data_IF_803397665123
#
_entry.id   IF_803397665123
#
_cell.length_a   1.000
_cell.length_b   1.000
_cell.length_c   1.000
_cell.angle_alpha   90.00
_cell.angle_beta   90.00
_cell.angle_gamma   90.00
#
_symmetry.space_group_name_H-M   'P 1'
#
loop_
_entity.id
_entity.type
_entity.pdbx_description
1 polymer ?
#
# COMPACT_ATOMS: atom_id res chain seq x y z
N UNK A 1 11.87 0.76 4.79
CA UNK A 1 10.84 1.19 4.55
C UNK A 1 10.18 1.35 6.56
N UNK A 2 8.78 1.57 6.83
CA UNK A 2 8.42 1.95 8.31
C UNK A 2 9.13 3.71 8.26
N UNK A 3 9.24 3.78 9.76
CA UNK A 3 9.97 5.47 10.38
C UNK A 3 11.14 6.45 9.45
N UNK A 4 11.05 6.26 7.98
CA UNK A 4 11.75 6.59 6.96
C UNK A 4 11.13 7.59 5.77
N UNK A 5 12.09 9.13 5.89
CA UNK A 5 11.84 9.75 4.63
C UNK A 5 10.38 10.96 5.31
N UNK A 6 9.01 10.97 4.25
CA UNK A 6 8.09 11.26 4.62
C UNK A 6 7.35 10.64 5.61
N UNK A 7 7.57 9.05 5.53
CA UNK A 7 6.86 8.24 6.31
C UNK A 7 7.19 7.92 8.01
N UNK A 8 8.33 8.81 7.86
CA UNK A 8 8.83 9.19 9.50
C UNK A 8 7.72 9.32 10.92
N UNK A 9 6.81 10.31 10.19
CA UNK A 9 5.71 10.33 11.59
C UNK A 9 4.74 9.98 11.30
N UNK A 10 4.57 9.10 10.60
CA UNK A 10 3.02 8.61 9.59
C UNK A 10 2.43 6.89 10.87
N UNK A 11 1.28 7.18 10.67
CA UNK A 11 0.60 6.01 11.39
C UNK A 11 -0.20 5.36 10.77
N UNK A 12 -0.89 4.36 10.32
CA UNK A 12 -1.92 3.68 10.18
C UNK A 12 -2.73 2.42 10.87
N UNK A 13 -4.06 2.90 11.13
CA UNK A 13 -4.87 1.49 12.11
C UNK A 13 -4.36 1.64 13.46
N UNK A 14 -4.26 2.69 14.27
CA UNK A 14 -3.66 3.39 15.25
C UNK A 14 -2.17 2.21 15.18
N UNK A 15 -1.73 1.95 14.69
CA UNK A 15 -0.17 1.58 14.97
C UNK A 15 1.10 2.55 14.02
N UNK A 16 2.07 2.51 14.57
CA UNK A 16 3.05 2.98 13.52
C UNK A 16 3.09 2.43 12.06
N UNK A 17 2.90 3.26 11.15
CA UNK A 17 3.22 3.35 10.09
C UNK A 17 4.57 3.82 8.90
N UNK A 18 4.20 4.21 7.95
CA UNK A 18 5.09 5.34 7.19
C UNK A 18 5.07 4.66 5.48
N UNK A 19 6.95 4.15 5.39
CA UNK A 19 6.49 3.93 4.03
C UNK A 19 7.11 2.69 4.08
N UNK A 20 6.41 2.03 2.37
CA UNK A 20 6.03 1.06 2.59
C UNK A 20 6.73 0.20 0.94
N UNK A 21 6.81 -0.76 0.84
CA UNK A 21 6.80 -1.03 -0.76
C UNK A 21 6.88 -2.41 -1.18
N UNK A 22 6.01 -3.03 -2.37
CA UNK A 22 6.04 -3.95 -3.13
C UNK A 22 5.94 -4.17 -4.16
N UNK A 23 5.74 -5.42 -4.67
CA UNK A 23 6.13 -5.52 -6.36
C UNK A 23 5.46 -7.14 -6.99
N UNK A 24 5.39 -6.87 -8.44
CA UNK A 24 4.63 -8.00 -8.69
C UNK A 24 4.56 -8.50 -10.18
N UNK A 25 5.73 -9.80 -10.53
CA UNK A 25 6.06 -9.51 -12.18
C UNK A 25 5.14 -10.54 -12.60
N UNK A 26 4.63 -10.03 -13.79
CA UNK A 26 3.42 -10.76 -14.68
C UNK A 26 3.93 -10.54 -15.75
N UNK A 27 3.36 -12.25 -16.71
CA UNK A 27 3.50 -12.59 -18.04
C UNK A 27 2.23 -12.26 -19.17
N UNK A 28 2.39 -11.48 -19.59
CA UNK A 28 1.28 -11.03 -20.94
C UNK A 28 1.90 -11.87 -22.36
N UNK A 29 0.90 -12.75 -22.84
CA UNK A 29 1.48 -13.00 -24.16
C UNK A 29 3.12 -13.86 -23.95
N UNK A 30 4.25 -13.08 -24.51
CA UNK A 30 5.50 -13.72 -24.22
C UNK A 30 6.05 -13.05 -23.13
N UNK A 31 5.84 -11.10 -23.21
CA UNK A 31 6.63 -11.06 -22.42
C UNK A 31 6.30 -10.66 -21.14
N UNK A 32 7.19 -10.04 -20.37
CA UNK A 32 7.56 -10.32 -18.86
C UNK A 32 7.71 -8.61 -18.37
N UNK A 33 6.11 -8.08 -17.64
CA UNK A 33 6.40 -7.12 -17.04
C UNK A 33 6.77 -6.82 -15.17
N UNK A 34 6.74 -5.79 -14.79
CA UNK A 34 6.68 -5.69 -13.04
C UNK A 34 5.70 -4.55 -13.10
N UNK A 35 5.23 -4.13 -11.50
CA UNK A 35 4.08 -3.49 -11.44
C UNK A 35 4.76 -3.45 -9.94
N UNK A 36 5.43 -2.27 -9.76
CA UNK A 36 6.46 -1.81 -8.34
C UNK A 36 5.09 -0.61 -7.88
N UNK A 37 5.14 -0.67 -5.90
CA UNK A 37 3.96 0.66 -5.64
C UNK A 37 5.10 0.79 -4.70
N UNK A 38 4.97 1.96 -4.33
CA UNK A 38 5.33 2.85 -3.01
C UNK A 38 4.47 3.58 -2.65
N UNK A 39 4.42 3.06 -1.09
CA UNK A 39 3.19 3.73 -0.61
C UNK A 39 3.96 4.87 1.11
N UNK A 40 3.01 5.77 1.23
CA UNK A 40 3.41 6.59 2.46
C UNK A 40 2.01 6.37 2.96
N UNK A 41 1.50 5.58 3.88
CA UNK A 41 0.89 4.69 4.65
C UNK A 41 0.49 5.70 6.16
N UNK A 42 -0.60 6.77 6.00
CA UNK A 42 -1.27 7.61 7.20
C UNK A 42 -2.24 7.48 7.81
N UNK A 43 -3.53 6.02 7.34
CA UNK A 43 -4.81 5.89 7.21
C UNK A 43 -4.99 5.15 8.19
N UNK A 44 -6.71 5.15 7.88
CA UNK A 44 -7.65 4.29 8.91
C UNK A 44 -7.19 4.31 10.83
N UNK A 45 -8.50 3.42 11.30
CA UNK A 45 -8.29 3.16 12.49
C UNK A 45 -8.03 1.51 12.73
N UNK A 46 -8.40 1.46 13.78
CA UNK A 46 -7.49 -0.09 14.44
C UNK A 46 -8.69 -1.22 14.19
N UNK A 47 -9.19 -1.10 14.38
CA UNK A 47 -10.56 -2.34 14.27
C UNK A 47 -11.40 -2.80 12.91
N UNK A 48 -10.55 -1.82 11.73
CA UNK A 48 -10.42 -2.09 10.18
C UNK A 48 -9.58 -2.58 9.97
N UNK A 49 -7.93 -2.57 10.50
CA UNK A 49 -7.31 -3.92 10.04
C UNK A 49 -7.61 -4.90 9.91
N UNK A 50 -7.34 -5.12 8.45
CA UNK A 50 -7.16 -7.00 8.06
C UNK A 50 -5.72 -7.09 7.69
N UNK A 51 -4.98 -8.42 7.56
CA UNK A 51 -4.34 -8.81 7.08
C UNK A 51 -4.51 -10.28 7.02
N UNK A 52 -4.56 -10.57 5.25
CA UNK A 52 -4.48 -12.22 4.67
C UNK A 52 -6.04 -12.46 5.03
N UNK A 53 -6.93 -11.35 5.17
CA UNK A 53 -8.23 -11.48 5.37
C UNK A 53 -8.42 -11.66 6.82
N UNK A 54 -7.86 -11.59 7.76
CA UNK A 54 -7.48 -11.85 8.98
C UNK A 54 -7.80 -10.60 9.88
N UNK A 55 -8.74 -10.54 10.39
CA UNK A 55 -9.65 -9.12 11.85
C UNK A 55 -8.61 -8.97 12.84
N UNK A 56 -6.89 -8.55 12.58
CA UNK A 56 -6.01 -8.59 13.28
C UNK A 56 -6.71 -6.96 13.84
N UNK A 57 -6.86 -6.08 13.46
CA UNK A 57 -6.97 -4.90 14.21
C UNK A 57 -8.07 -5.23 15.58
N UNK A 58 -8.88 -6.63 15.21
CA UNK A 58 -9.98 -6.61 16.64
C UNK A 58 -9.14 -7.47 17.86
N UNK A 59 -8.13 -8.27 17.31
CA UNK A 59 -7.16 -9.44 17.83
C UNK A 59 -6.43 -8.58 18.88
N UNK A 60 -5.92 -7.21 18.27
CA UNK A 60 -4.63 -6.27 18.81
C UNK A 60 -5.82 -5.27 19.34
N UNK A 61 -6.87 -5.22 20.20
CA UNK A 61 -7.39 -4.34 20.96
C UNK A 61 -6.47 -3.56 21.89
N UNK A 62 -5.29 -3.83 22.10
CA UNK A 62 -4.62 -3.24 23.19
C UNK A 62 -3.26 -2.28 22.82
N UNK A 63 -2.73 -1.66 23.08
CA UNK A 63 -1.40 -0.74 22.40
C UNK A 63 -1.98 0.51 21.85
N UNK A 64 -3.09 0.67 22.03
CA UNK A 64 -3.75 2.28 21.74
C UNK A 64 -2.89 2.84 21.78
N UNK A 65 -2.47 4.27 20.57
CA UNK A 65 -1.63 5.48 20.53
C UNK A 65 -1.76 6.13 21.68
N UNK A 66 -0.81 6.61 22.70
CA UNK A 66 -1.03 7.21 23.44
C UNK A 66 -1.12 8.73 23.05
N UNK A 67 -2.28 9.55 23.33
CA UNK A 67 -2.43 10.95 22.06
C UNK A 67 -2.61 12.10 23.50
N UNK A 68 -2.01 13.17 23.76
CA UNK A 68 -2.11 13.89 24.82
C UNK A 68 -3.14 15.16 24.00
N UNK A 69 -2.90 14.93 22.59
CA UNK A 69 -3.86 16.19 22.32
C UNK A 69 -3.94 15.85 21.23
N UNK A 70 -5.68 15.71 20.76
CA UNK A 70 -6.67 15.24 19.44
C UNK A 70 -5.76 15.71 18.28
N UNK A 71 -5.73 15.02 17.19
CA UNK A 71 -5.37 15.27 16.40
C UNK A 71 -6.70 16.07 15.10
N UNK A 72 -6.66 17.03 14.90
CA UNK A 72 -7.81 17.79 13.43
C UNK A 72 -7.95 16.73 12.28
N UNK A 73 -7.72 15.61 12.18
CA UNK A 73 -7.38 15.04 10.53
C UNK A 73 -7.33 13.70 11.40
N UNK A 74 -7.75 13.01 10.27
CA UNK A 74 -7.73 11.09 10.49
C UNK A 74 -6.97 10.63 9.62
N UNK A 75 -5.99 11.10 8.54
CA UNK A 75 -4.82 10.64 8.17
C UNK A 75 -5.22 11.13 6.67
N UNK A 76 -3.91 10.33 5.70
CA UNK A 76 -3.90 10.32 4.57
C UNK A 76 -3.37 8.81 4.14
N UNK A 77 -3.38 8.13 2.49
CA UNK A 77 -2.91 7.66 1.49
C UNK A 77 -1.95 8.33 0.71
N UNK A 78 -0.60 7.67 0.71
CA UNK A 78 -0.26 8.57 -0.91
C UNK A 78 0.19 7.45 -1.40
N UNK A 79 0.44 7.12 -3.12
CA UNK A 79 0.16 5.51 -3.51
C UNK A 79 0.99 6.20 -4.82
N UNK A 80 2.29 5.81 -5.03
CA UNK A 80 2.69 5.77 -6.23
C UNK A 80 2.95 4.36 -6.62
N UNK A 81 2.82 4.13 -8.52
CA UNK A 81 2.63 2.83 -8.98
C UNK A 81 3.68 2.90 -10.44
N UNK A 82 4.18 2.31 -10.25
CA UNK A 82 5.55 2.07 -11.39
C UNK A 82 4.87 0.92 -12.40
N UNK A 83 5.43 0.75 -13.57
CA UNK A 83 5.41 -0.37 -14.35
C UNK A 83 6.48 -0.07 -15.75
N UNK A 84 6.94 -1.27 -16.01
CA UNK A 84 8.36 -1.18 -17.47
C UNK A 84 6.92 -1.78 -17.82
N UNK A 85 5.47 -2.08 -18.29
CA UNK A 85 4.78 -2.15 -19.46
C UNK A 85 4.31 -0.85 -20.00
N UNK A 86 4.46 -0.60 -21.39
CA UNK A 86 3.95 0.58 -22.19
C UNK A 86 2.65 0.33 -22.36
N UNK A 87 1.97 1.30 -21.52
CA UNK A 87 0.88 2.19 -21.22
C UNK A 87 0.59 2.95 -21.76
N UNK A 88 -0.62 3.56 -22.41
CA UNK A 88 -1.43 5.28 -22.37
C UNK A 88 -1.79 5.92 -21.13
N UNK A 89 -1.57 7.11 -21.07
CA UNK A 89 -2.26 7.37 -19.81
C UNK A 89 -3.47 7.23 -19.23
N UNK A 90 -4.58 7.13 -20.24
CA UNK A 90 -5.44 6.58 -19.97
C UNK A 90 -5.90 5.12 -19.32
N UNK A 91 -4.46 4.27 -19.63
CA UNK A 91 -4.42 2.93 -18.87
C UNK A 91 -4.02 3.07 -17.66
N UNK A 92 -3.35 3.88 -17.32
CA UNK A 92 -2.43 4.11 -15.97
C UNK A 92 -3.45 4.97 -15.07
N UNK A 93 -4.44 5.63 -15.67
CA UNK A 93 -4.93 6.48 -14.85
C UNK A 93 -6.53 4.39 -14.32
N UNK A 94 -6.44 3.43 -15.34
CA UNK A 94 -6.84 2.31 -15.45
C UNK A 94 -6.34 1.45 -13.89
N UNK A 95 -5.26 1.80 -13.51
CA UNK A 95 -4.09 0.85 -13.18
C UNK A 95 -4.25 2.03 -11.75
N UNK A 96 -4.02 3.50 -11.59
CA UNK A 96 -4.16 3.83 -10.65
C UNK A 96 -5.38 3.99 -9.37
N UNK A 97 -6.69 3.61 -10.32
CA UNK A 97 -7.56 3.29 -9.74
C UNK A 97 -7.69 2.18 -8.89
N UNK A 98 -6.69 0.92 -9.36
CA UNK A 98 -6.82 -0.60 -8.84
C UNK A 98 -5.86 -0.65 -7.50
N UNK A 99 -5.44 0.49 -7.36
CA UNK A 99 -4.80 0.79 -6.00
C UNK A 99 -5.53 1.03 -4.66
N UNK A 100 -7.13 1.54 -4.87
CA UNK A 100 -8.05 1.65 -4.25
C UNK A 100 -8.23 -0.12 -3.52
N UNK A 101 -8.41 -0.84 -4.39
CA UNK A 101 -8.54 -2.18 -4.04
C UNK A 101 -7.73 -2.85 -3.15
N UNK A 102 -6.40 -2.61 -2.98
CA UNK A 102 -5.34 -2.81 -2.54
C UNK A 102 -5.60 -2.37 -0.57
N UNK A 103 -5.95 -0.66 -1.00
CA UNK A 103 -6.41 -0.04 0.16
C UNK A 103 -7.58 -0.71 0.95
N UNK A 104 -8.54 -0.96 0.27
CA UNK A 104 -9.68 -1.69 0.76
C UNK A 104 -9.46 -3.24 0.95
N UNK A 105 -8.60 -4.42 0.79
CA UNK A 105 -8.19 -5.92 1.32
C UNK A 105 -7.58 -5.22 2.33
N UNK A 106 -7.23 -3.55 2.98
CA UNK A 106 -6.39 -4.07 4.66
C UNK A 106 -7.41 -3.31 5.42
N UNK A 107 -8.52 -3.50 5.04
CA UNK A 107 -10.09 -2.42 5.85
C UNK A 107 -9.90 -1.24 5.91
N UNK A 108 -8.98 -0.40 4.54
CA UNK A 108 -9.36 0.76 4.38
C UNK A 108 -10.79 1.51 3.69
N UNK A 109 -11.24 2.57 4.47
CA UNK A 109 -12.43 2.89 3.88
C UNK A 109 -12.45 4.06 3.03
N UNK A 110 -11.58 5.18 3.16
CA UNK A 110 -11.36 6.42 2.75
C UNK A 110 -12.11 7.31 3.33
N UNK A 111 -11.77 7.66 4.87
CA UNK A 111 -13.02 8.59 5.73
C UNK A 111 -12.77 10.21 4.76
N UNK A 112 -14.14 11.19 4.97
CA UNK A 112 -14.10 12.18 4.46
C UNK A 112 -12.33 13.12 5.00
N UNK A 113 -12.01 12.98 5.84
CA UNK A 113 -11.40 13.33 5.92
C UNK A 113 -9.49 12.94 5.60
N UNK A 114 -9.24 11.88 4.68
CA UNK A 114 -8.56 11.03 3.92
C UNK A 114 -7.99 11.96 2.57
N UNK A 115 -7.06 12.35 2.28
CA UNK A 115 -5.99 13.15 1.60
C UNK A 115 -5.65 11.98 0.81
N UNK A 116 -6.71 10.94 0.25
CA UNK A 116 -5.87 9.62 -0.72
C UNK A 116 -5.65 10.21 -1.94
N UNK A 117 -4.69 10.05 -2.17
CA UNK A 117 -3.64 10.49 -3.86
C UNK A 117 -2.76 8.99 -4.39
N UNK A 118 -3.25 9.00 -5.46
CA UNK A 118 -2.51 7.84 -6.34
C UNK A 118 -2.46 8.23 -7.67
N UNK A 119 -1.02 7.95 -7.91
CA UNK A 119 0.00 8.42 -9.10
C UNK A 119 0.12 6.74 -9.83
N UNK A 120 0.08 6.84 -11.59
CA UNK A 120 0.69 5.57 -11.66
C UNK A 120 1.31 6.01 -13.09
N UNK A 121 2.81 5.71 -13.53
CA UNK A 121 3.48 6.30 -14.78
C UNK A 121 4.56 4.76 -14.86
N UNK A 122 4.42 5.14 -16.34
CA UNK A 122 5.48 3.81 -17.02
C UNK A 122 6.54 4.61 -17.46
N UNK A 123 7.89 3.73 -16.80
CA UNK A 123 8.93 3.71 -17.44
C UNK A 123 9.16 3.52 -18.93
N UNK A 124 8.06 2.76 -19.49
CA UNK A 124 8.59 2.74 -21.17
C UNK A 124 9.06 3.55 -22.13
N UNK A 125 9.62 3.36 -22.50
CA UNK A 125 10.27 4.26 -23.82
C UNK A 125 9.98 4.41 -25.07
N UNK A 126 9.52 5.55 -25.70
CA UNK A 126 9.31 5.23 -27.22
C UNK A 126 10.04 5.00 -28.30
N UNK A 127 10.13 4.68 -29.13
CA UNK A 127 11.01 4.57 -30.41
C UNK A 127 11.09 5.11 -30.92
N UNK A 128 12.25 6.29 -31.64
CA UNK A 128 12.22 7.33 -32.53
C UNK A 128 11.53 7.13 -33.76
N UNK A 129 10.87 7.82 -34.59
CA UNK A 129 10.36 7.70 -35.60
C UNK A 129 10.63 9.26 -36.50
N UNK A 130 11.65 9.39 -37.12
CA UNK A 130 11.80 10.69 -37.87
C UNK A 130 11.69 11.96 -36.13
N UNK A 131 10.46 12.88 -36.97
CA UNK A 131 10.11 13.66 -36.12
C UNK A 131 9.11 13.47 -35.18
N UNK A 132 8.88 11.70 -34.84
CA UNK A 132 7.86 11.50 -34.10
C UNK A 132 8.68 10.35 -33.52
N UNK A 133 7.43 10.29 -32.19
CA UNK A 133 8.01 9.14 -31.64
C UNK A 133 6.71 8.10 -31.24
N UNK A 134 7.28 6.56 -31.71
CA UNK A 134 6.25 5.10 -31.96
C UNK A 134 6.33 4.57 -30.18
N UNK A 135 5.19 4.80 -29.76
CA UNK A 135 4.93 3.96 -28.87
C UNK A 135 4.15 2.47 -29.06
N UNK A 136 4.98 1.53 -28.84
CA UNK A 136 4.34 0.00 -28.58
C UNK A 136 3.43 -0.02 -27.43
N UNK A 137 2.44 -0.30 -27.44
CA UNK A 137 1.41 -0.33 -26.42
C UNK A 137 0.51 -1.40 -26.09
N UNK A 138 0.41 -1.96 -25.15
CA UNK A 138 -0.23 -3.10 -24.89
C UNK A 138 -1.59 -2.58 -25.15
N UNK A 139 -2.66 -3.36 -25.69
CA UNK A 139 -4.19 -3.47 -25.66
C UNK A 139 -4.54 -3.45 -24.70
N UNK A 140 -6.36 -2.98 -24.63
CA UNK A 140 -6.93 -2.78 -23.73
C UNK A 140 -7.40 -4.27 -23.23
N UNK A 141 -7.20 -5.13 -23.97
CA UNK A 141 -7.72 -6.21 -23.74
C UNK A 141 -6.51 -7.49 -22.48
N UNK A 142 -5.19 -6.83 -23.14
CA UNK A 142 -4.13 -7.54 -22.31
C UNK A 142 -3.60 -7.19 -21.40
N UNK A 143 -4.13 -5.96 -20.42
CA UNK A 143 -3.50 -5.33 -19.08
C UNK A 143 -4.11 -5.73 -17.73
N UNK A 144 -5.35 -6.62 -17.85
CA UNK A 144 -6.18 -7.35 -16.92
C UNK A 144 -4.41 -8.48 -16.05
N UNK A 145 -3.56 -8.46 -16.28
CA UNK A 145 -2.47 -9.39 -15.40
C UNK A 145 -2.33 -7.71 -14.66
N UNK A 146 -1.62 -7.02 -15.07
CA UNK A 146 -1.59 -5.41 -14.46
C UNK A 146 -2.40 -5.07 -12.95
N UNK A 147 -3.57 -4.72 -13.74
CA UNK A 147 -4.41 -4.61 -12.83
C UNK A 147 -4.94 -5.38 -11.80
N UNK A 148 -4.52 -6.81 -12.32
CA UNK A 148 -4.81 -7.47 -10.93
C UNK A 148 -4.06 -7.61 -10.12
N UNK A 149 -2.49 -7.53 -10.33
CA UNK A 149 -1.25 -7.17 -9.90
C UNK A 149 -1.31 -5.93 -8.61
N UNK A 150 -1.69 -5.04 -9.64
CA UNK A 150 -1.72 -3.19 -8.39
C UNK A 150 -2.03 -3.56 -7.42
N UNK A 151 -3.36 -4.24 -7.20
CA UNK A 151 -3.56 -4.31 -6.01
C UNK A 151 -3.04 -5.40 -4.75
N UNK A 152 -2.59 -6.29 -5.55
CA UNK A 152 -1.85 -6.63 -4.32
C UNK A 152 -0.51 -6.62 -3.83
N UNK A 153 0.37 -5.60 -4.75
CA UNK A 153 1.10 -4.97 -4.47
C UNK A 153 0.92 -4.00 -3.51
N UNK A 154 -0.07 -3.05 -3.81
CA UNK A 154 -0.68 -2.31 -3.03
C UNK A 154 -0.98 -2.68 -1.59
N UNK A 155 -1.64 -3.81 -1.62
CA UNK A 155 -1.81 -4.37 -0.03
C UNK A 155 -0.63 -5.06 0.82
N UNK A 156 0.44 -5.33 -0.08
CA UNK A 156 1.37 -5.77 0.51
C UNK A 156 2.51 -4.75 0.77
N UNK A 157 2.43 -3.57 0.16
CA UNK A 157 3.08 -2.84 0.75
C UNK A 157 2.79 -1.61 1.65
N UNK A 158 1.33 -1.86 1.91
CA UNK A 158 0.72 -1.16 2.99
C UNK A 158 1.08 -1.72 4.48
N UNK A 159 0.73 -3.38 4.08
CA UNK A 159 1.47 -3.86 5.77
C UNK A 159 2.75 -4.21 5.60
N UNK A 160 3.52 -3.96 4.54
CA UNK A 160 5.16 -4.01 4.84
C UNK A 160 5.91 -2.36 5.51
N UNK A 161 4.71 -1.52 4.53
CA UNK A 161 4.82 0.09 5.84
C UNK A 161 4.52 -0.54 7.56
N UNK A 162 3.58 -1.40 8.08
CA UNK A 162 3.30 -1.54 9.17
C UNK A 162 4.45 -2.73 9.77
N UNK A 163 5.11 -3.29 9.46
CA UNK A 163 5.88 -4.03 9.68
C UNK A 163 6.54 -4.16 9.69
N UNK A 164 7.55 -3.02 8.87
CA UNK A 164 8.92 -2.73 8.93
C UNK A 164 8.75 -1.11 10.30
N UNK A 165 8.12 -0.80 10.71
CA UNK A 165 7.81 0.37 11.27
C UNK A 165 8.09 0.23 12.59
N UNK A 166 8.62 0.95 13.46
CA UNK A 166 8.88 0.59 15.12
C UNK A 166 8.11 1.75 15.95
N UNK A 167 8.05 1.08 17.41
CA UNK A 167 7.39 2.22 18.74
C UNK A 167 8.05 3.37 18.08
N UNK A 168 7.29 4.56 18.23
CA UNK A 168 7.74 5.99 18.53
C UNK A 168 7.17 7.22 19.27
N UNK A 169 7.87 7.61 20.15
CA UNK A 169 7.40 8.65 20.86
C UNK A 169 7.39 9.92 20.27
N UNK A 170 6.95 11.04 19.77
CA UNK A 170 7.05 12.00 18.95
C UNK A 170 6.58 13.60 19.93
N UNK A 171 5.88 14.41 18.98
CA UNK A 171 5.86 15.45 19.64
C UNK A 171 4.70 15.41 20.76
N UNK A 172 4.91 16.57 21.69
CA UNK A 172 3.75 16.13 23.16
C UNK A 172 3.57 14.90 23.91
N UNK A 173 4.37 14.14 23.81
CA UNK A 173 4.61 12.68 24.13
C UNK A 173 3.64 11.73 23.80
N UNK A 174 3.13 11.65 22.34
CA UNK A 174 2.18 11.61 21.37
C UNK A 174 3.16 9.88 21.08
N UNK A 175 2.48 9.05 21.43
CA UNK A 175 3.61 7.12 21.43
C UNK A 175 2.51 6.35 20.41
N UNK A 176 2.73 5.95 19.29
CA UNK A 176 2.49 5.27 18.22
C UNK A 176 3.30 3.96 18.26
N UNK A 177 2.90 2.83 18.81
CA UNK A 177 2.94 1.22 19.20
C UNK A 177 3.62 0.96 17.92
N UNK A 178 4.58 -0.35 17.21
CA UNK A 178 5.00 -1.41 16.48
C UNK A 178 4.06 -1.99 16.46
N UNK A 179 3.59 -2.54 15.45
CA UNK A 179 2.30 -3.72 14.76
C UNK A 179 3.60 -5.29 15.88
N UNK A 180 3.02 -5.28 17.26
CA UNK A 180 3.19 -6.49 17.48
C UNK A 180 3.51 -7.54 16.69
N UNK A 181 4.77 -8.35 16.02
CA UNK A 181 5.45 -9.55 15.14
C UNK A 181 4.97 -10.74 15.86
N UNK A 182 5.05 -11.11 17.08
CA UNK A 182 4.77 -12.61 17.70
C UNK A 182 3.30 -12.64 17.81
N UNK A 183 2.64 -11.66 18.06
CA UNK A 183 1.36 -11.43 18.43
C UNK A 183 0.77 -11.64 16.89
N UNK A 184 1.02 -10.93 15.60
CA UNK A 184 0.42 -10.82 14.55
C UNK A 184 0.78 -12.73 13.65
N UNK A 185 2.10 -12.86 14.54
CA UNK A 185 1.83 -14.41 14.34
C UNK A 185 1.17 -15.46 14.51
N UNK A 186 1.02 -15.36 15.37
CA UNK A 186 -0.54 -16.07 16.39
C UNK A 186 -1.42 -16.34 16.11
N UNK A 187 -1.70 -14.64 15.66
CA UNK A 187 -3.25 -14.39 15.38
C UNK A 187 -3.36 -15.09 13.91
N UNK A 188 -2.56 -15.00 13.06
CA UNK A 188 -2.37 -16.04 11.71
C UNK A 188 -2.31 -17.25 11.71
N UNK A 189 -1.55 -17.71 12.70
CA UNK A 189 -1.85 -19.31 13.02
C UNK A 189 -3.15 -19.39 13.30
N UNK A 190 -3.67 -18.80 14.20
CA UNK A 190 -5.53 -19.18 14.96
C UNK A 190 -6.35 -19.12 13.58
N UNK A 191 -6.05 -18.39 12.18
CA UNK A 191 -7.13 -18.31 11.50
C UNK A 191 -6.52 -18.83 10.13
N UNK A 192 -5.55 -19.70 10.33
CA UNK A 192 -5.29 -20.63 9.65
C UNK A 192 -4.44 -19.99 7.94
N UNK A 193 -3.86 -19.03 8.14
CA UNK A 193 -3.17 -18.65 7.54
C UNK A 193 -1.75 -18.07 7.67
N UNK A 194 -1.22 -18.77 8.64
CA UNK A 194 0.41 -19.19 8.45
C UNK A 194 0.12 -20.58 8.97
N UNK A 195 1.26 -21.81 8.61
CA UNK A 195 1.60 -23.13 9.00
C UNK A 195 1.75 -22.55 10.17
N UNK A 196 1.55 -23.84 10.81
CA UNK A 196 2.02 -23.94 12.34
C UNK A 196 3.46 -24.54 12.23
N UNK A 197 4.55 -24.03 13.21
CA UNK A 197 5.53 -24.39 12.83
C UNK A 197 6.27 -25.63 13.55
#
# INVERSE_FOLDING_TARGET
>A
EGNTGGGTGMRAFGFKAGTGTASRVVSIGQDVFCVGVLVQANFARRDNLVVAGVPVGKEISDLQPIIHREFEKEGSILIAIATDAPLLPDQLKRIAKRAVLGVARTGGVSTNSSGDLFIAFSTAIPEPDGIRERWATLTNDEIDPLLAATPQATEEAIINALIAAKTMTGINGNTFYALPHDRLREILMKYNRLPGG
#
